data_IF_798103135498
#
_entry.id   IF_798103135498
#
_cell.length_a   1.000
_cell.length_b   1.000
_cell.length_c   1.000
_cell.angle_alpha   90.00
_cell.angle_beta   90.00
_cell.angle_gamma   90.00
#
_symmetry.space_group_name_H-M   'P 1'
#
loop_
_entity.id
_entity.type
_entity.pdbx_description
1 polymer ?
#
# COMPACT_ATOMS: atom_id res chain seq x y z
N UNK A 1 -54.67 15.09 -16.35
CA UNK A 1 -54.87 16.42 -16.76
C UNK A 1 -53.35 17.15 -16.55
N UNK A 2 -53.10 17.20 -18.15
CA UNK A 2 -53.34 18.64 -18.70
C UNK A 2 -52.62 20.08 -17.97
N UNK A 3 -51.55 20.60 -18.27
CA UNK A 3 -51.26 21.03 -20.12
C UNK A 3 -49.60 21.64 -20.21
N UNK A 4 -48.66 21.23 -21.25
CA UNK A 4 -48.80 22.16 -22.43
C UNK A 4 -47.92 23.52 -22.63
N UNK A 5 -46.88 23.33 -23.31
CA UNK A 5 -46.35 24.11 -24.39
C UNK A 5 -44.94 24.29 -24.61
N UNK A 6 -44.49 23.95 -25.88
CA UNK A 6 -43.46 24.24 -26.74
C UNK A 6 -42.42 25.04 -26.34
N UNK A 7 -40.98 24.54 -26.69
CA UNK A 7 -40.61 24.86 -28.17
C UNK A 7 -39.20 24.54 -28.78
N UNK A 8 -39.29 23.65 -29.59
CA UNK A 8 -38.80 23.74 -30.99
C UNK A 8 -36.88 23.99 -31.27
N UNK A 9 -35.97 23.56 -31.95
CA UNK A 9 -36.15 22.99 -33.21
C UNK A 9 -33.85 22.98 -33.24
N UNK A 10 -33.69 22.22 -34.11
CA UNK A 10 -34.06 20.59 -35.02
C UNK A 10 -32.82 19.75 -35.62
N UNK A 11 -33.07 18.74 -35.96
CA UNK A 11 -31.90 17.86 -36.68
C UNK A 11 -32.44 17.65 -38.32
N UNK A 12 -30.94 17.49 -38.86
CA UNK A 12 -31.25 16.82 -40.34
C UNK A 12 -29.78 16.05 -40.42
N UNK A 13 -29.63 14.83 -40.93
CA UNK A 13 -30.13 13.93 -41.87
C UNK A 13 -29.50 14.09 -43.47
N UNK A 14 -28.83 13.24 -43.69
CA UNK A 14 -28.46 12.52 -45.04
C UNK A 14 -28.45 13.25 -46.11
N UNK A 15 -27.65 12.87 -47.27
CA UNK A 15 -27.02 12.54 -48.15
C UNK A 15 -27.65 12.55 -49.68
N UNK A 16 -27.34 12.17 -50.55
CA UNK A 16 -27.30 11.96 -52.18
C UNK A 16 -27.77 13.04 -53.22
N UNK A 17 -27.29 12.88 -54.43
CA UNK A 17 -27.58 13.43 -55.64
C UNK A 17 -26.36 13.85 -56.81
N UNK A 18 -26.64 13.36 -57.93
CA UNK A 18 -25.60 13.48 -58.80
C UNK A 18 -26.35 14.45 -59.75
N UNK A 19 -25.65 14.63 -60.81
CA UNK A 19 -25.21 15.18 -62.25
C UNK A 19 -25.09 16.62 -62.61
N UNK A 20 -24.13 17.16 -63.27
CA UNK A 20 -23.44 17.56 -64.23
C UNK A 20 -24.70 18.65 -65.19
N UNK A 21 -23.66 20.05 -65.59
CA UNK A 21 -24.05 20.77 -66.66
C UNK A 21 -22.59 21.80 -67.02
N UNK A 22 -22.21 21.47 -68.36
CA UNK A 22 -20.76 22.61 -68.90
C UNK A 22 -21.27 23.96 -68.80
N UNK A 23 -19.84 24.95 -68.54
CA UNK A 23 -19.76 26.13 -68.97
C UNK A 23 -18.60 26.18 -69.77
N UNK A 24 -17.93 26.63 -71.17
CA UNK A 24 -16.76 26.42 -71.57
C UNK A 24 -15.92 28.10 -70.76
N UNK A 25 -14.58 28.05 -71.24
CA UNK A 25 -13.44 29.18 -71.66
C UNK A 25 -12.51 29.21 -71.23
N UNK A 26 -12.05 29.41 -72.62
CA UNK A 26 -10.26 29.26 -72.96
C UNK A 26 -9.52 30.17 -71.99
N UNK A 27 -8.17 29.18 -71.67
CA UNK A 27 -6.86 29.71 -73.40
C UNK A 27 -5.37 28.91 -73.08
N UNK A 28 -4.70 29.10 -73.89
CA UNK A 28 -3.08 28.98 -73.57
C UNK A 28 -2.55 28.21 -72.77
N UNK A 29 -1.95 27.32 -73.93
CA UNK A 29 -0.48 27.12 -74.34
C UNK A 29 0.48 27.15 -74.03
N UNK A 30 1.40 26.19 -73.29
CA UNK A 30 2.77 26.42 -73.58
C UNK A 30 3.20 24.69 -73.93
N UNK A 31 4.52 25.16 -74.56
CA UNK A 31 4.56 23.44 -75.00
C UNK A 31 6.54 23.20 -75.53
N UNK A 32 6.47 21.95 -74.55
CA UNK A 32 7.56 21.17 -74.89
C UNK A 32 7.38 19.80 -74.72
N UNK A 33 8.75 18.90 -75.34
CA UNK A 33 8.40 17.51 -75.79
C UNK A 33 8.55 16.39 -75.44
N UNK A 34 8.18 14.82 -75.90
CA UNK A 34 8.50 13.56 -76.46
C UNK A 34 9.22 12.92 -75.58
N UNK A 35 8.73 12.05 -75.59
CA UNK A 35 8.64 10.37 -75.55
C UNK A 35 7.99 9.47 -75.27
N UNK A 36 6.50 8.91 -76.75
CA UNK A 36 7.01 7.84 -77.55
C UNK A 36 6.23 6.34 -76.36
N UNK A 37 4.94 6.42 -76.81
CA UNK A 37 3.74 5.58 -77.33
C UNK A 37 4.97 4.17 -77.24
N UNK A 38 4.36 3.00 -76.19
CA UNK A 38 3.66 1.99 -76.32
C UNK A 38 2.52 1.50 -75.29
N UNK A 39 1.31 1.42 -76.33
CA UNK A 39 0.23 1.12 -75.57
C UNK A 39 0.21 -0.63 -75.28
N UNK A 40 -0.23 -1.11 -74.51
CA UNK A 40 -0.64 -2.82 -74.16
C UNK A 40 -1.58 -2.99 -75.61
N UNK A 41 -1.10 -4.56 -76.02
CA UNK A 41 -2.27 -4.83 -76.29
C UNK A 41 -2.23 -6.53 -76.37
N UNK A 42 -3.15 -7.12 -76.14
CA UNK A 42 -3.30 -8.72 -75.59
C UNK A 42 -2.44 -9.76 -76.91
N UNK A 43 -2.24 -11.14 -76.62
CA UNK A 43 -1.16 -11.81 -76.71
C UNK A 43 -1.91 -12.25 -78.63
N UNK A 44 -1.70 -11.05 -79.45
CA UNK A 44 -1.46 -12.36 -80.97
C UNK A 44 0.12 -12.73 -81.00
N UNK A 45 -0.29 -13.95 -81.28
CA UNK A 45 1.22 -14.81 -81.17
C UNK A 45 1.75 -14.57 -82.90
N UNK A 46 1.48 -13.79 -83.16
CA UNK A 46 2.26 -13.44 -84.40
C UNK A 46 3.21 -12.34 -84.17
N UNK A 47 4.26 -13.08 -84.46
CA UNK A 47 5.85 -12.60 -84.52
C UNK A 47 6.44 -12.36 -85.49
N UNK A 48 7.80 -11.62 -85.16
CA UNK A 48 8.31 -11.43 -86.53
C UNK A 48 9.60 -12.86 -87.01
N UNK A 49 9.52 -12.73 -87.87
CA UNK A 49 10.61 -14.18 -88.38
C UNK A 49 11.91 -14.31 -88.10
N UNK A 50 12.54 -14.80 -86.93
CA UNK A 50 13.59 -14.75 -86.04
C UNK A 50 13.40 -14.17 -85.25
N UNK A 51 13.03 -13.64 -84.76
CA UNK A 51 12.13 -13.11 -82.97
C UNK A 51 12.54 -14.04 -82.37
N UNK A 52 13.82 -14.07 -80.68
CA UNK A 52 13.29 -15.09 -80.04
C UNK A 52 12.63 -14.46 -78.93
N UNK A 53 12.00 -15.13 -78.15
CA UNK A 53 11.34 -14.94 -76.71
C UNK A 53 12.19 -15.08 -75.59
N UNK A 54 12.73 -14.04 -74.88
CA UNK A 54 13.65 -14.34 -73.56
C UNK A 54 13.31 -14.54 -72.39
N UNK A 55 11.79 -14.85 -72.52
CA UNK A 55 11.14 -14.58 -71.06
C UNK A 55 10.94 -16.61 -70.87
N UNK A 56 12.05 -17.07 -71.67
CA UNK A 56 11.79 -19.10 -71.59
C UNK A 56 12.25 -18.86 -70.03
N UNK A 57 12.09 -20.28 -69.45
CA UNK A 57 13.19 -21.14 -68.30
C UNK A 57 13.79 -21.86 -69.04
N UNK A 58 15.11 -21.79 -68.50
CA UNK A 58 16.09 -22.78 -69.22
C UNK A 58 15.78 -24.21 -69.05
N UNK A 59 15.56 -24.91 -70.30
CA UNK A 59 15.10 -26.14 -70.38
C UNK A 59 15.49 -26.44 -71.82
N UNK A 60 16.56 -26.01 -72.48
CA UNK A 60 17.03 -26.60 -73.13
C UNK A 60 16.21 -25.99 -74.88
N UNK A 61 15.48 -25.24 -74.78
CA UNK A 61 14.24 -24.98 -75.99
C UNK A 61 14.06 -23.78 -76.22
N UNK A 62 14.68 -22.64 -76.88
CA UNK A 62 14.64 -21.10 -76.90
C UNK A 62 13.12 -21.36 -78.03
N UNK A 63 12.62 -20.04 -77.51
CA UNK A 63 11.31 -19.82 -78.37
C UNK A 63 11.38 -18.59 -79.92
N UNK A 64 11.90 -19.81 -80.99
CA UNK A 64 12.27 -18.61 -82.22
C UNK A 64 10.97 -18.44 -83.34
N UNK A 65 10.58 -17.24 -83.80
CA UNK A 65 9.30 -16.93 -84.17
C UNK A 65 10.02 -17.69 -86.08
N UNK A 66 8.82 -18.51 -85.86
CA UNK A 66 9.02 -19.27 -87.71
C UNK A 66 7.91 -19.20 -88.32
N UNK A 67 7.45 -18.68 -89.44
CA UNK A 67 6.58 -18.58 -90.47
C UNK A 67 5.17 -17.65 -89.40
N UNK A 68 5.56 -16.45 -88.68
CA UNK A 68 4.74 -15.84 -87.65
C UNK A 68 3.92 -16.66 -86.80
N UNK A 69 4.63 -17.62 -86.21
CA UNK A 69 4.34 -17.93 -85.04
C UNK A 69 5.66 -18.53 -84.34
N UNK A 70 5.90 -18.35 -82.55
CA UNK A 70 6.83 -18.91 -82.19
C UNK A 70 6.48 -20.25 -81.87
N UNK A 71 8.19 -20.71 -82.36
CA UNK A 71 7.79 -22.40 -82.61
C UNK A 71 9.47 -23.13 -80.87
N UNK A 72 9.39 -23.93 -80.63
CA UNK A 72 10.36 -24.31 -79.98
C UNK A 72 11.13 -24.87 -80.75
N UNK A 73 12.54 -24.61 -80.65
CA UNK A 73 13.82 -24.81 -80.94
C UNK A 73 14.69 -25.36 -79.99
N UNK A 74 15.82 -26.30 -80.50
CA UNK A 74 16.84 -26.54 -79.74
C UNK A 74 18.04 -25.32 -79.70
N UNK A 75 17.69 -25.39 -78.27
CA UNK A 75 19.00 -24.50 -77.82
C UNK A 75 19.65 -25.19 -77.08
N UNK A 76 20.72 -25.96 -77.47
CA UNK A 76 21.84 -26.53 -76.83
C UNK A 76 22.99 -26.08 -75.66
N UNK A 77 23.14 -24.40 -75.83
CA UNK A 77 23.76 -23.36 -74.93
C UNK A 77 22.20 -23.20 -73.56
N UNK A 78 21.29 -23.66 -73.36
CA UNK A 78 20.11 -23.48 -72.50
C UNK A 78 20.19 -24.43 -71.07
N UNK A 79 21.24 -25.12 -71.15
CA UNK A 79 21.48 -25.74 -70.36
C UNK A 79 20.85 -25.51 -68.32
N UNK A 80 19.77 -26.51 -68.38
CA UNK A 80 19.37 -26.24 -67.16
C UNK A 80 19.82 -27.19 -65.83
N UNK A 81 20.54 -26.56 -65.05
CA UNK A 81 21.51 -27.36 -63.70
C UNK A 81 19.99 -28.01 -62.60
N UNK A 82 19.94 -28.92 -62.82
CA UNK A 82 18.97 -30.26 -61.89
C UNK A 82 19.74 -29.74 -60.04
N UNK A 83 20.55 -28.72 -60.08
CA UNK A 83 21.12 -28.86 -58.70
C UNK A 83 21.74 -29.92 -57.74
N UNK A 84 22.38 -31.00 -58.62
CA UNK A 84 23.29 -32.13 -58.18
C UNK A 84 24.14 -32.10 -58.93
N UNK A 85 25.66 -31.53 -58.00
CA UNK A 85 26.89 -31.43 -58.49
C UNK A 85 27.85 -32.84 -58.82
N UNK A 86 26.42 -33.69 -59.19
CA UNK A 86 27.70 -34.99 -59.59
C UNK A 86 26.72 -35.52 -60.56
N UNK A 87 25.93 -34.53 -61.67
CA UNK A 87 25.47 -34.75 -62.54
C UNK A 87 26.64 -33.63 -63.98
N UNK A 88 26.57 -34.52 -65.25
CA UNK A 88 27.49 -33.21 -65.67
C UNK A 88 26.28 -32.90 -66.56
N UNK A 89 25.52 -31.33 -66.35
CA UNK A 89 24.32 -31.24 -66.97
C UNK A 89 24.99 -30.81 -68.57
N UNK A 90 23.89 -31.31 -69.61
CA UNK A 90 24.18 -31.05 -70.80
C UNK A 90 22.50 -30.51 -71.86
N UNK A 91 22.65 -29.86 -72.83
CA UNK A 91 21.49 -30.13 -73.66
C UNK A 91 21.81 -31.42 -74.93
N UNK A 92 20.91 -31.82 -75.52
CA UNK A 92 21.27 -32.53 -76.64
C UNK A 92 20.35 -32.50 -77.36
N UNK A 93 20.40 -31.47 -78.62
CA UNK A 93 18.56 -31.62 -79.44
C UNK A 93 17.49 -30.95 -78.83
N UNK A 94 17.84 -30.08 -78.26
CA UNK A 94 16.65 -29.70 -77.18
C UNK A 94 16.59 -30.05 -76.16
N UNK A 95 16.76 -31.03 -75.55
CA UNK A 95 16.55 -32.28 -74.50
C UNK A 95 17.55 -31.91 -73.45
N UNK A 96 17.28 -31.65 -72.51
CA UNK A 96 17.58 -31.88 -70.90
C UNK A 96 18.90 -33.42 -70.62
N UNK A 97 19.90 -33.27 -70.57
CA UNK A 97 20.51 -34.46 -69.98
C UNK A 97 21.36 -34.66 -69.08
N UNK A 98 21.01 -35.05 -67.89
CA UNK A 98 21.90 -35.27 -66.58
C UNK A 98 22.61 -36.38 -66.66
N UNK A 99 24.03 -36.36 -66.97
CA UNK A 99 24.69 -37.49 -67.15
C UNK A 99 25.57 -37.63 -65.73
N UNK A 100 25.49 -38.90 -65.49
CA UNK A 100 26.00 -38.75 -63.66
C UNK A 100 27.84 -38.58 -63.75
N UNK A 101 28.44 -38.48 -63.22
CA UNK A 101 29.91 -37.88 -63.65
C UNK A 101 30.84 -38.57 -62.16
N UNK A 102 31.28 -39.01 -61.90
CA UNK A 102 32.31 -40.20 -61.19
C UNK A 102 33.75 -39.68 -60.61
N UNK A 103 34.61 -39.36 -59.81
CA UNK A 103 35.49 -39.08 -59.02
C UNK A 103 35.86 -37.29 -59.24
N UNK A 104 34.46 -36.71 -59.67
CA UNK A 104 34.77 -35.57 -59.63
C UNK A 104 34.53 -34.64 -58.25
N UNK A 105 35.21 -33.39 -57.88
CA UNK A 105 34.84 -33.32 -56.32
C UNK A 105 33.87 -32.49 -56.41
N UNK A 106 32.70 -32.81 -55.42
CA UNK A 106 31.11 -32.42 -55.28
C UNK A 106 31.22 -31.64 -53.64
N UNK A 107 30.15 -30.45 -53.52
CA UNK A 107 29.34 -30.05 -52.23
C UNK A 107 28.40 -29.81 -52.46
N UNK A 108 28.16 -29.87 -50.91
CA UNK A 108 26.72 -29.68 -50.37
C UNK A 108 26.85 -29.24 -48.77
N UNK A 109 26.41 -27.94 -49.02
CA UNK A 109 27.05 -26.91 -47.41
C UNK A 109 28.06 -26.73 -47.73
N UNK A 110 28.89 -27.07 -46.56
CA UNK A 110 30.15 -26.98 -45.87
C UNK A 110 30.60 -28.55 -46.65
N UNK A 111 30.41 -29.57 -46.77
CA UNK A 111 31.05 -30.76 -46.81
C UNK A 111 31.69 -30.35 -48.23
N UNK A 112 32.55 -31.23 -48.33
CA UNK A 112 33.42 -31.63 -49.60
C UNK A 112 33.69 -32.95 -49.70
N UNK A 113 32.97 -33.66 -50.79
CA UNK A 113 32.77 -35.06 -51.26
C UNK A 113 33.30 -35.38 -52.18
N UNK A 114 33.06 -36.58 -52.93
CA UNK A 114 33.13 -37.23 -54.28
C UNK A 114 31.87 -37.92 -55.07
N UNK A 115 32.19 -37.43 -56.52
CA UNK A 115 31.13 -38.29 -56.99
C UNK A 115 30.90 -39.59 -57.25
N UNK A 116 30.07 -40.32 -56.54
CA UNK A 116 29.99 -41.74 -56.98
C UNK A 116 28.59 -41.69 -57.55
N UNK A 117 28.33 -42.94 -58.49
CA UNK A 117 27.01 -43.41 -59.26
C UNK A 117 26.44 -41.65 -59.82
N UNK A 118 26.78 -40.80 -60.20
CA UNK A 118 26.39 -39.71 -59.92
C UNK A 118 25.36 -39.25 -58.28
N UNK A 119 25.65 -39.36 -57.44
CA UNK A 119 25.18 -39.46 -55.87
C UNK A 119 26.96 -38.10 -55.33
N UNK A 120 26.81 -37.67 -54.75
CA UNK A 120 27.94 -36.59 -53.95
C UNK A 120 27.58 -37.58 -52.69
N UNK A 121 28.94 -38.43 -52.00
CA UNK A 121 29.05 -38.66 -50.92
C UNK A 121 29.91 -37.64 -50.56
N UNK A 122 29.84 -37.47 -49.45
CA UNK A 122 30.80 -36.51 -48.63
C UNK A 122 30.85 -37.77 -47.38
N UNK A 123 32.33 -37.55 -47.15
CA UNK A 123 32.38 -38.76 -45.98
C UNK A 123 32.61 -37.87 -44.97
N UNK A 124 32.23 -38.99 -43.56
CA UNK A 124 31.96 -38.18 -42.27
C UNK A 124 32.52 -39.30 -41.23
N UNK A 125 33.04 -38.52 -40.50
CA UNK A 125 32.82 -39.67 -39.19
C UNK A 125 31.88 -39.23 -37.54
N UNK A 126 31.58 -38.35 -37.91
CA UNK A 126 30.11 -37.70 -37.17
C UNK A 126 29.10 -36.78 -37.78
N UNK A 127 27.66 -37.02 -37.24
CA UNK A 127 26.64 -35.76 -37.97
C UNK A 127 26.88 -34.52 -38.26
N UNK A 128 27.89 -33.74 -36.77
CA UNK A 128 27.66 -32.44 -37.22
C UNK A 128 28.94 -32.03 -38.07
N UNK A 129 29.71 -33.09 -39.09
CA UNK A 129 30.54 -32.33 -39.84
C UNK A 129 29.55 -32.94 -41.54
N UNK A 130 28.40 -32.62 -41.19
CA UNK A 130 27.06 -32.89 -42.18
C UNK A 130 25.76 -31.91 -42.21
N UNK A 131 26.77 -30.39 -41.99
CA UNK A 131 25.92 -29.64 -41.37
C UNK A 131 25.34 -28.90 -43.13
N UNK A 132 24.06 -29.48 -44.05
CA UNK A 132 24.62 -28.36 -45.03
C UNK A 132 23.99 -26.89 -45.26
N UNK A 133 23.49 -26.15 -43.79
CA UNK A 133 22.82 -25.03 -43.70
C UNK A 133 21.48 -25.30 -44.28
N UNK A 134 20.67 -26.20 -44.39
CA UNK A 134 19.52 -25.87 -44.34
C UNK A 134 18.55 -26.18 -43.24
N UNK A 135 17.82 -25.53 -42.73
CA UNK A 135 17.30 -25.77 -41.18
C UNK A 135 16.31 -26.45 -41.17
N UNK A 136 15.56 -26.97 -42.69
CA UNK A 136 14.68 -28.02 -43.02
C UNK A 136 14.69 -29.64 -43.44
N UNK A 137 16.46 -29.51 -43.02
CA UNK A 137 16.84 -31.38 -43.17
C UNK A 137 17.02 -31.45 -41.77
N UNK A 138 17.20 -33.01 -41.80
CA UNK A 138 17.83 -33.38 -40.60
C UNK A 138 19.52 -34.18 -40.89
N UNK A 139 20.68 -33.77 -40.17
CA UNK A 139 22.02 -34.00 -41.22
C UNK A 139 22.41 -35.01 -40.44
N UNK A 140 22.81 -36.20 -40.66
CA UNK A 140 23.51 -37.57 -40.19
C UNK A 140 24.61 -37.92 -40.61
N UNK A 141 25.43 -38.27 -40.10
CA UNK A 141 26.42 -39.51 -40.60
C UNK A 141 25.71 -40.59 -40.54
N UNK A 142 25.93 -41.35 -41.84
CA UNK A 142 25.15 -43.16 -41.71
C UNK A 142 26.17 -43.68 -42.65
N UNK A 143 27.22 -44.88 -41.95
CA UNK A 143 27.42 -45.97 -42.89
C UNK A 143 28.87 -44.81 -43.44
N UNK A 144 29.43 -43.72 -42.76
CA UNK A 144 30.33 -42.87 -43.24
C UNK A 144 30.58 -41.80 -44.19
N UNK A 145 29.32 -41.76 -44.75
CA UNK A 145 28.59 -41.10 -45.64
C UNK A 145 27.88 -40.15 -45.05
N UNK A 146 27.89 -38.71 -45.40
CA UNK A 146 26.16 -37.84 -45.00
C UNK A 146 25.35 -38.24 -45.80
N UNK A 147 24.12 -38.37 -44.98
CA UNK A 147 22.44 -38.15 -45.42
C UNK A 147 21.80 -36.95 -44.61
N UNK A 148 21.01 -36.36 -45.73
CA UNK A 148 19.98 -35.06 -45.30
C UNK A 148 18.35 -35.73 -45.29
N UNK A 149 17.92 -35.24 -44.49
CA UNK A 149 16.76 -36.48 -44.21
C UNK A 149 15.75 -35.22 -44.02
N UNK A 150 14.65 -34.66 -44.88
CA UNK A 150 13.63 -33.76 -44.65
C UNK A 150 13.33 -33.99 -43.40
N UNK A 151 13.19 -33.08 -42.83
CA UNK A 151 12.53 -32.90 -41.71
C UNK A 151 11.53 -31.79 -41.64
N UNK A 152 10.23 -32.23 -40.57
CA UNK A 152 9.25 -30.79 -41.05
C UNK A 152 9.29 -30.30 -39.22
N UNK A 153 9.99 -30.73 -38.63
CA UNK A 153 10.27 -29.86 -36.66
C UNK A 153 11.26 -28.80 -36.15
N UNK A 154 11.57 -28.48 -37.79
CA UNK A 154 12.79 -27.14 -37.78
C UNK A 154 11.86 -26.16 -37.88
N UNK A 155 12.51 -24.91 -37.62
CA UNK A 155 12.23 -23.32 -37.39
C UNK A 155 12.98 -22.68 -37.92
N UNK A 156 12.89 -22.54 -39.42
CA UNK A 156 13.63 -21.21 -40.22
C UNK A 156 13.15 -19.77 -40.03
N UNK A 157 12.80 -19.03 -38.93
CA UNK A 157 13.09 -18.46 -38.17
C UNK A 157 14.10 -17.25 -39.70
N UNK A 158 13.48 -16.14 -40.58
CA UNK A 158 13.96 -15.32 -41.32
C UNK A 158 14.19 -13.52 -40.60
N UNK A 159 13.76 -13.82 -39.30
CA UNK A 159 13.66 -12.30 -38.68
C UNK A 159 12.26 -11.63 -38.89
N UNK A 160 11.77 -11.90 -39.63
CA UNK A 160 10.47 -11.07 -40.11
C UNK A 160 8.98 -11.68 -39.80
N UNK A 161 8.32 -10.62 -38.49
CA UNK A 161 7.47 -11.22 -37.72
C UNK A 161 6.02 -11.32 -38.61
N UNK A 162 5.99 -10.65 -40.00
CA UNK A 162 5.22 -11.04 -41.24
C UNK A 162 5.11 -11.86 -42.06
N UNK A 163 6.09 -12.49 -42.15
CA UNK A 163 5.91 -14.56 -42.81
C UNK A 163 5.87 -15.46 -41.73
N UNK A 164 4.70 -16.50 -42.06
CA UNK A 164 4.87 -17.61 -41.61
C UNK A 164 5.88 -18.27 -42.15
N UNK A 165 6.41 -18.50 -40.98
CA UNK A 165 8.13 -19.71 -41.40
C UNK A 165 7.66 -21.00 -40.69
N UNK A 166 8.17 -21.29 -41.95
CA UNK A 166 7.97 -23.41 -42.09
C UNK A 166 8.76 -23.96 -43.08
N UNK A 167 8.72 -25.41 -42.99
CA UNK A 167 9.79 -26.21 -43.97
C UNK A 167 8.37 -26.91 -44.83
N UNK A 168 8.76 -26.43 -45.66
CA UNK A 168 8.02 -26.88 -47.28
C UNK A 168 8.31 -28.13 -48.01
N UNK A 169 8.62 -29.43 -47.96
CA UNK A 169 9.05 -30.31 -48.89
C UNK A 169 10.85 -30.40 -48.69
N UNK A 170 11.07 -30.25 -47.53
CA UNK A 170 12.29 -29.78 -47.11
C UNK A 170 13.22 -29.00 -47.15
N UNK A 171 12.59 -27.61 -47.99
CA UNK A 171 12.79 -26.57 -47.93
C UNK A 171 12.54 -25.13 -47.47
N UNK A 172 13.32 -24.32 -46.31
CA UNK A 172 12.67 -23.24 -46.27
C UNK A 172 11.95 -22.44 -47.13
N UNK A 173 10.50 -22.17 -46.14
CA UNK A 173 9.23 -21.35 -46.90
C UNK A 173 8.78 -20.34 -45.95
N UNK A 174 8.89 -19.07 -46.25
CA UNK A 174 8.52 -17.88 -45.58
C UNK A 174 6.98 -17.26 -46.06
N UNK A 175 5.78 -17.39 -45.91
CA UNK A 175 5.03 -17.16 -46.40
C UNK A 175 4.39 -15.55 -45.79
N UNK A 176 3.82 -14.48 -46.77
CA UNK A 176 3.01 -13.24 -45.86
C UNK A 176 1.90 -13.55 -44.77
N UNK A 177 1.94 -13.34 -43.45
CA UNK A 177 1.30 -13.39 -42.45
C UNK A 177 0.33 -12.24 -42.39
N UNK A 178 -0.28 -11.96 -43.52
CA UNK A 178 -1.42 -10.88 -42.96
C UNK A 178 -2.48 -10.73 -42.04
N UNK A 179 -2.49 -9.83 -41.34
CA UNK A 179 -3.14 -9.63 -40.51
C UNK A 179 -2.49 -10.16 -39.06
N UNK A 180 -1.13 -10.63 -39.28
CA UNK A 180 -0.41 -10.82 -37.75
C UNK A 180 0.42 -9.46 -36.81
N UNK A 181 0.31 -10.10 -35.79
CA UNK A 181 0.93 -8.23 -34.94
C UNK A 181 2.08 -8.32 -35.24
N UNK A 182 2.47 -7.07 -35.27
CA UNK A 182 4.20 -6.82 -35.63
C UNK A 182 4.64 -5.61 -35.25
N UNK A 183 6.16 -5.36 -35.15
CA UNK A 183 7.28 -4.58 -33.83
C UNK A 183 6.00 -3.86 -32.51
N UNK A 184 5.76 -2.75 -32.38
CA UNK A 184 5.17 -2.30 -31.54
C UNK A 184 3.80 -0.99 -32.32
N UNK A 185 3.00 -2.05 -32.50
CA UNK A 185 1.61 -1.76 -32.71
C UNK A 185 1.34 -1.57 -34.36
N UNK A 186 1.73 -2.42 -34.83
CA UNK A 186 1.69 -2.67 -36.33
C UNK A 186 0.96 -3.97 -36.11
N UNK A 187 0.45 -4.10 -37.98
CA UNK A 187 -0.07 -5.10 -38.25
C UNK A 187 0.70 -5.74 -39.46
N UNK A 188 0.67 -6.74 -40.27
CA UNK A 188 1.08 -7.60 -41.35
C UNK A 188 0.26 -7.32 -42.77
N UNK A 189 0.94 -7.00 -43.66
CA UNK A 189 -0.01 -6.62 -45.20
C UNK A 189 0.20 -7.93 -45.83
N UNK A 190 -0.77 -7.98 -47.03
CA UNK A 190 -0.86 -9.37 -47.79
C UNK A 190 0.75 -9.55 -48.47
N UNK A 191 1.88 -8.71 -48.02
CA UNK A 191 3.41 -8.76 -48.90
C UNK A 191 4.05 -9.26 -47.86
N UNK A 192 3.80 -9.49 -46.77
CA UNK A 192 4.81 -10.00 -45.64
C UNK A 192 5.52 -8.64 -45.20
N UNK A 193 5.04 -7.20 -45.20
CA UNK A 193 5.44 -6.07 -44.56
C UNK A 193 4.93 -5.65 -43.57
N UNK A 194 5.49 -5.73 -42.36
CA UNK A 194 4.94 -4.77 -41.32
C UNK A 194 4.81 -3.19 -41.85
N UNK A 195 3.38 -2.92 -40.99
CA UNK A 195 2.86 -1.58 -41.38
C UNK A 195 2.29 -1.15 -39.94
N UNK A 196 1.90 0.01 -39.64
CA UNK A 196 1.42 0.52 -38.76
C UNK A 196 0.13 0.50 -38.05
N UNK A 197 -1.12 0.42 -37.38
CA UNK A 197 -2.22 -0.16 -37.08
C UNK A 197 -3.09 -0.64 -38.18
N UNK A 198 -3.81 -1.64 -38.58
CA UNK A 198 -4.95 -2.25 -38.98
C UNK A 198 -6.29 -1.54 -38.72
N UNK A 199 -6.75 -1.18 -37.25
CA UNK A 199 -7.37 -1.10 -36.75
C UNK A 199 -7.52 -1.03 -35.22
N UNK A 200 -8.11 -0.36 -34.21
CA UNK A 200 -8.50 0.26 -32.85
C UNK A 200 -7.88 -1.15 -32.11
N UNK A 201 -7.59 -2.34 -32.38
CA UNK A 201 -7.55 -3.31 -31.77
C UNK A 201 -5.99 -3.39 -32.10
N UNK A 202 -4.84 -3.30 -32.56
CA UNK A 202 -4.10 -3.15 -32.81
C UNK A 202 -3.28 -2.12 -32.00
N UNK A 203 -4.08 -0.81 -31.45
CA UNK A 203 -3.59 -0.19 -30.28
C UNK A 203 -3.46 -0.14 -29.00
N UNK A 204 -2.82 0.53 -28.15
CA UNK A 204 -3.44 -0.07 -26.67
C UNK A 204 -4.20 0.15 -25.90
N UNK A 205 -4.44 -1.11 -25.24
CA UNK A 205 -5.46 -0.89 -24.26
C UNK A 205 -6.56 0.66 -24.10
N UNK A 206 -7.96 1.34 -24.05
CA UNK A 206 -7.87 2.26 -23.40
C UNK A 206 -8.14 2.23 -22.01
N UNK A 207 -7.37 3.23 -21.36
CA UNK A 207 -7.26 3.22 -19.62
C UNK A 207 -8.46 4.63 -19.75
N UNK A 208 -8.29 5.13 -17.86
CA UNK A 208 -8.87 5.96 -17.30
C UNK A 208 -8.42 7.11 -17.88
N UNK A 209 -7.40 7.43 -18.46
CA UNK A 209 -6.60 8.86 -18.93
C UNK A 209 -6.67 8.69 -21.00
N UNK A 210 -6.95 7.72 -21.36
CA UNK A 210 -6.83 7.73 -22.80
C UNK A 210 -7.80 6.97 -23.62
N UNK A 211 -8.03 7.21 -24.63
CA UNK A 211 -8.66 6.15 -25.29
C UNK A 211 -7.98 6.86 -27.15
N UNK A 212 -7.62 5.13 -27.32
CA UNK A 212 -6.41 4.94 -28.49
C UNK A 212 -7.44 4.86 -29.90
N UNK A 213 -7.33 5.53 -30.68
CA UNK A 213 -7.71 5.45 -32.38
C UNK A 213 -6.44 4.93 -33.07
N UNK A 214 -6.75 4.01 -34.30
CA UNK A 214 -5.59 3.92 -35.15
C UNK A 214 -6.48 5.24 -36.55
N UNK A 215 -5.28 6.15 -36.38
CA UNK A 215 -5.60 7.59 -37.49
C UNK A 215 -4.43 7.10 -38.18
N UNK A 216 -4.13 7.15 -39.41
CA UNK A 216 -3.82 7.14 -40.90
C UNK A 216 -2.10 6.45 -40.13
N UNK A 217 -2.67 5.15 -40.01
CA UNK A 217 -1.61 3.91 -39.91
C UNK A 217 -0.58 4.20 -38.40
N UNK A 218 -1.53 5.48 -37.62
CA UNK A 218 -0.75 5.41 -35.97
C UNK A 218 -1.75 5.59 -34.72
N UNK A 219 -1.34 4.95 -34.25
CA UNK A 219 -2.31 4.76 -32.80
C UNK A 219 -2.32 6.13 -32.21
N UNK A 220 -3.16 6.64 -32.00
CA UNK A 220 -3.15 7.74 -31.76
C UNK A 220 -4.40 8.20 -30.30
N UNK A 221 -3.48 8.64 -29.28
CA UNK A 221 -4.25 8.66 -27.84
C UNK A 221 -5.28 10.34 -27.91
N UNK A 222 -6.01 9.71 -27.62
CA UNK A 222 -7.41 11.09 -27.10
C UNK A 222 -7.18 11.42 -25.60
N UNK A 223 -6.46 12.26 -25.22
CA UNK A 223 -6.75 12.49 -23.52
C UNK A 223 -7.90 12.54 -23.09
N UNK A 224 -8.14 11.68 -22.12
CA UNK A 224 -9.42 11.65 -21.10
C UNK A 224 -9.26 11.97 -19.36
N UNK A 225 -10.34 12.72 -18.87
CA UNK A 225 -10.01 13.20 -17.38
C UNK A 225 -8.92 14.08 -17.04
N UNK A 226 -8.62 14.62 -17.91
CA UNK A 226 -7.29 15.16 -17.85
C UNK A 226 -7.11 16.36 -16.66
N UNK A 227 -6.28 16.11 -15.27
CA UNK A 227 -6.52 16.70 -14.18
C UNK A 227 -6.90 16.05 -13.20
N UNK A 228 -8.14 14.93 -13.37
CA UNK A 228 -8.54 14.51 -12.11
C UNK A 228 -7.72 12.71 -11.64
N UNK A 229 -7.72 12.09 -10.49
CA UNK A 229 -7.25 11.39 -9.78
C UNK A 229 -8.02 10.23 -10.22
N UNK A 230 -6.94 9.43 -10.59
CA UNK A 230 -7.79 7.67 -10.99
C UNK A 230 -8.93 7.29 -9.45
N UNK A 231 -9.60 6.25 -10.12
CA UNK A 231 -10.81 6.33 -8.70
C UNK A 231 -9.79 5.83 -7.77
N UNK A 232 -10.17 5.64 -6.58
CA UNK A 232 -9.87 5.61 -5.57
C UNK A 232 -9.41 3.38 -5.29
N UNK A 233 -9.96 3.37 -6.19
CA UNK A 233 -9.04 1.76 -5.46
C UNK A 233 -8.07 1.45 -6.57
N UNK A 234 -7.33 2.70 -7.14
CA UNK A 234 -5.98 2.59 -7.84
C UNK A 234 -5.29 3.75 -7.42
N UNK A 235 -5.41 4.41 -5.79
CA UNK A 235 -4.79 5.10 -5.56
C UNK A 235 -4.10 3.82 -4.33
N UNK A 236 -3.47 4.68 -3.83
CA UNK A 236 -2.47 3.89 -2.74
C UNK A 236 -2.50 4.78 -0.72
N UNK A 237 -3.41 4.45 -0.26
CA UNK A 237 -3.73 5.01 0.68
C UNK A 237 -2.57 5.50 1.71
N UNK A 238 -2.31 6.53 1.88
CA UNK A 238 -1.14 7.21 2.57
C UNK A 238 0.17 6.72 2.23
N UNK A 239 0.49 7.17 0.88
CA UNK A 239 1.57 7.05 -0.03
C UNK A 239 1.80 8.53 -0.28
N UNK A 240 1.52 10.13 -0.28
CA UNK A 240 1.33 10.78 -0.11
C UNK A 240 1.68 11.50 -1.85
N UNK A 241 1.10 10.22 -2.30
CA UNK A 241 0.83 10.75 -4.02
C UNK A 241 -0.60 10.44 -4.55
N UNK A 242 -1.24 11.48 -5.40
CA UNK A 242 -2.06 10.73 -6.03
C UNK A 242 -1.76 10.50 -8.09
N UNK A 243 -1.89 9.49 -8.37
CA UNK A 243 -1.90 9.28 -10.02
C UNK A 243 -3.07 10.15 -10.14
N UNK A 244 -2.85 10.79 -11.37
CA UNK A 244 -3.77 11.75 -12.08
C UNK A 244 -3.31 11.98 -13.74
N UNK A 245 -4.43 11.79 -14.48
CA UNK A 245 -4.51 12.23 -15.92
C UNK A 245 -3.19 13.49 -16.28
N UNK A 246 -2.45 13.13 -16.73
CA UNK A 246 -2.10 14.34 -17.96
C UNK A 246 -1.60 14.18 -18.87
N UNK A 247 -2.06 14.77 -20.19
CA UNK A 247 -1.37 14.62 -21.25
C UNK A 247 -1.66 13.22 -21.66
N UNK A 248 -2.95 12.36 -21.35
CA UNK A 248 -3.50 11.32 -22.11
C UNK A 248 -2.49 10.35 -21.47
N UNK A 249 -1.95 10.27 -20.04
CA UNK A 249 -1.49 9.63 -19.20
C UNK A 249 -1.61 9.65 -18.11
N UNK A 250 -1.56 8.05 -17.32
CA UNK A 250 -1.40 8.62 -15.88
C UNK A 250 -0.21 8.64 -14.82
N UNK A 251 -0.11 9.72 -14.42
CA UNK A 251 1.21 10.12 -14.04
C UNK A 251 0.87 10.44 -12.24
N UNK A 252 2.28 10.41 -11.67
CA UNK A 252 2.03 9.83 -9.96
C UNK A 252 2.88 12.06 -9.73
N UNK A 253 1.79 12.38 -9.03
CA UNK A 253 2.06 13.52 -8.74
C UNK A 253 1.93 13.91 -6.99
N UNK A 254 2.61 14.60 -6.82
CA UNK A 254 2.67 14.97 -4.49
C UNK A 254 1.19 14.82 -4.32
N UNK A 255 0.41 14.34 -3.18
CA UNK A 255 -0.14 14.62 -2.45
C UNK A 255 -0.36 15.17 -1.36
N UNK A 256 -0.77 16.12 -0.76
CA UNK A 256 -0.17 16.39 0.86
C UNK A 256 -1.47 15.95 1.41
N UNK A 257 -2.40 15.75 0.81
CA UNK A 257 -3.93 15.38 1.66
C UNK A 257 -3.94 13.95 1.70
N UNK A 258 -2.71 13.37 1.44
CA UNK A 258 -2.74 11.60 1.87
C UNK A 258 -1.64 11.09 2.76
N UNK A 259 -1.26 12.06 3.81
CA UNK A 259 -0.48 11.34 4.80
C UNK A 259 -0.79 9.88 5.06
N UNK A 260 0.69 9.45 6.09
CA UNK A 260 0.47 7.94 6.43
C UNK A 260 0.05 8.20 7.89
N UNK A 261 -1.13 7.52 8.28
CA UNK A 261 -1.38 7.55 9.80
C UNK A 261 -0.81 6.24 10.18
N UNK A 262 0.12 6.63 11.19
CA UNK A 262 0.81 5.83 11.96
C UNK A 262 0.08 4.91 12.93
N UNK A 263 -0.77 5.91 13.37
CA UNK A 263 -1.47 5.10 14.80
C UNK A 263 -1.23 6.22 16.21
N UNK A 264 -0.12 6.76 15.97
CA UNK A 264 1.10 7.28 17.33
C UNK A 264 -0.01 8.92 17.38
N UNK A 265 -0.66 9.57 18.17
CA UNK A 265 -1.20 10.64 18.42
C UNK A 265 -0.23 11.92 18.94
N UNK A 266 1.54 11.01 19.10
CA UNK A 266 2.45 12.17 19.17
C UNK A 266 3.07 12.52 17.98
N UNK A 267 2.53 11.78 17.36
CA UNK A 267 3.12 12.58 15.72
C UNK A 267 2.65 13.32 15.40
N UNK A 268 2.84 14.15 14.26
CA UNK A 268 1.44 14.89 12.64
C UNK A 268 1.75 13.94 11.77
N UNK A 269 1.00 13.62 11.07
CA UNK A 269 0.82 12.51 9.57
C UNK A 269 1.12 13.62 8.91
N UNK A 270 1.59 13.65 7.92
CA UNK A 270 2.09 15.20 6.80
C UNK A 270 3.05 14.26 5.71
N UNK A 271 2.85 15.12 4.17
CA UNK A 271 3.99 14.50 3.83
C UNK A 271 4.78 15.28 3.30
N UNK A 272 6.03 15.12 3.02
CA UNK A 272 7.20 15.64 2.67
C UNK A 272 7.58 15.26 1.21
N UNK A 273 7.67 16.22 -0.19
CA UNK A 273 8.75 15.52 -0.79
C UNK A 273 8.18 13.88 -1.48
N UNK A 274 6.60 13.85 -1.74
CA UNK A 274 5.93 12.65 -2.31
C UNK A 274 6.00 11.60 -1.24
N UNK A 275 6.82 11.62 0.24
CA UNK A 275 7.19 10.58 1.04
C UNK A 275 6.36 11.29 2.22
N UNK A 276 5.82 9.98 3.31
CA UNK A 276 5.25 10.18 4.36
C UNK A 276 6.56 10.55 5.61
N UNK A 277 5.91 11.21 6.49
CA UNK A 277 7.13 11.93 7.30
C UNK A 277 5.56 12.36 8.69
N UNK A 278 6.14 11.47 10.03
CA UNK A 278 5.68 11.66 11.31
C UNK A 278 6.46 12.38 11.94
N UNK A 279 6.80 13.55 11.90
CA UNK A 279 7.37 14.53 13.22
C UNK A 279 6.91 14.26 14.49
N UNK A 280 7.74 14.45 15.55
CA UNK A 280 7.14 14.66 16.28
C UNK A 280 6.44 16.16 16.84
N UNK A 281 4.93 15.86 17.72
CA UNK A 281 3.87 16.86 18.40
C UNK A 281 5.77 17.59 19.46
N UNK A 282 4.91 18.85 19.51
CA UNK A 282 5.80 19.31 20.46
C UNK A 282 5.37 18.38 22.41
N UNK A 283 6.33 18.26 23.03
CA UNK A 283 5.98 17.99 24.42
C UNK A 283 5.02 18.71 24.92
N UNK A 284 4.35 17.92 26.18
CA UNK A 284 2.94 18.26 26.77
C UNK A 284 1.75 18.30 25.51
N UNK A 285 2.06 18.09 24.54
CA UNK A 285 0.95 18.01 23.58
C UNK A 285 0.16 16.40 24.12
N UNK A 286 -1.52 16.87 24.22
CA UNK A 286 -2.26 15.97 24.61
C UNK A 286 -2.14 14.09 23.23
N UNK A 287 -2.38 13.19 23.95
CA UNK A 287 -2.29 11.86 22.70
C UNK A 287 -3.36 10.75 23.97
N UNK A 288 -3.86 9.98 22.76
CA UNK A 288 -4.34 8.73 23.39
C UNK A 288 -3.62 7.35 23.79
N UNK A 289 -3.73 6.91 24.59
CA UNK A 289 -3.36 5.95 24.98
C UNK A 289 -4.09 4.34 24.53
N UNK A 290 -3.94 3.61 24.12
CA UNK A 290 -4.72 1.87 24.11
C UNK A 290 -5.25 1.71 25.06
N UNK A 291 -4.37 1.99 26.18
CA UNK A 291 -5.09 1.57 27.70
C UNK A 291 -5.54 3.04 28.70
N UNK A 292 -6.11 3.83 28.05
CA UNK A 292 -6.68 4.94 28.77
C UNK A 292 -7.82 5.46 27.96
N UNK A 293 -9.27 4.93 28.41
CA UNK A 293 -10.52 5.40 27.69
C UNK A 293 -10.58 6.77 28.11
N UNK A 294 -9.91 7.49 28.59
CA UNK A 294 -10.59 8.95 28.45
C UNK A 294 -9.35 9.52 27.88
N UNK A 295 -8.65 9.03 27.18
CA UNK A 295 -7.61 10.05 25.94
C UNK A 295 -6.62 10.96 26.40
N UNK A 296 -6.46 10.20 28.10
CA UNK A 296 -5.40 11.43 28.77
C UNK A 296 -4.08 11.15 28.74
N UNK A 297 -3.49 11.26 27.77
CA UNK A 297 -1.42 11.13 27.83
C UNK A 297 -1.16 12.21 27.34
N UNK A 298 0.23 12.52 27.38
CA UNK A 298 1.09 13.69 27.47
C UNK A 298 2.44 13.01 26.25
N UNK A 299 2.38 13.58 25.12
CA UNK A 299 3.71 13.47 24.49
C UNK A 299 4.92 13.73 24.91
N UNK A 300 5.99 12.75 25.11
CA UNK A 300 7.68 13.39 25.25
C UNK A 300 8.13 13.94 23.83
N UNK A 301 9.71 14.63 24.01
CA UNK A 301 9.87 15.04 22.95
C UNK A 301 10.72 14.15 22.07
N UNK A 302 10.37 12.98 22.23
CA UNK A 302 10.44 12.30 20.96
C UNK A 302 9.08 11.60 20.05
N UNK A 303 8.14 11.93 20.46
CA UNK A 303 7.01 11.78 20.04
C UNK A 303 6.49 10.51 20.17
N UNK A 304 6.85 10.28 21.32
CA UNK A 304 6.32 8.86 22.31
C UNK A 304 4.96 9.32 23.41
N UNK A 305 3.79 8.89 23.28
CA UNK A 305 2.74 8.87 24.17
C UNK A 305 2.79 8.29 25.89
N UNK A 306 3.42 9.23 26.57
CA UNK A 306 3.53 8.93 27.80
C UNK A 306 2.06 9.13 28.46
N UNK A 307 1.51 8.05 29.48
CA UNK A 307 0.06 8.21 30.17
C UNK A 307 0.13 9.75 30.70
N UNK A 308 1.05 10.02 31.50
CA UNK A 308 1.37 10.61 32.76
C UNK A 308 2.64 11.15 32.89
N UNK A 309 2.51 12.51 33.83
CA UNK A 309 3.59 12.76 34.42
C UNK A 309 3.82 13.16 36.05
N UNK A 310 2.48 13.82 35.93
CA UNK A 310 1.89 14.40 37.26
C UNK A 310 0.49 13.90 37.61
N UNK A 311 -0.13 14.07 38.70
CA UNK A 311 -1.75 13.79 38.31
C UNK A 311 -2.71 14.54 37.63
N UNK A 312 -2.33 16.09 37.90
CA UNK A 312 -2.96 16.94 36.46
C UNK A 312 -3.35 16.41 35.47
N UNK A 313 -2.32 15.63 34.91
CA UNK A 313 -2.00 15.36 33.20
C UNK A 313 -3.49 13.96 32.75
N UNK A 314 -3.94 13.70 34.27
CA UNK A 314 -4.89 12.37 33.93
C UNK A 314 -6.43 13.08 34.03
N UNK A 315 -6.29 14.61 33.97
CA UNK A 315 -7.63 14.98 34.32
C UNK A 315 -8.59 14.73 34.97
N UNK A 316 -9.97 14.70 35.08
CA UNK A 316 -11.17 14.63 35.67
C UNK A 316 -11.75 15.40 36.99
N UNK A 317 -11.02 16.46 37.49
CA UNK A 317 -11.13 17.05 38.71
C UNK A 317 -10.41 16.31 39.78
N UNK A 318 -10.47 17.05 41.20
CA UNK A 318 -9.31 16.47 42.36
C UNK A 318 -9.88 15.36 43.04
N UNK A 319 -9.05 14.32 43.31
CA UNK A 319 -8.43 13.77 41.90
C UNK A 319 -9.66 11.94 41.99
N UNK A 320 -10.50 11.98 40.98
CA UNK A 320 -11.04 10.47 40.77
C UNK A 320 -9.71 9.90 40.19
N UNK A 321 -9.12 10.65 39.34
CA UNK A 321 -7.98 9.72 38.47
C UNK A 321 -6.20 10.47 39.13
N UNK A 322 -5.42 9.58 39.46
CA UNK A 322 -3.90 9.87 40.07
C UNK A 322 -3.05 9.43 38.90
N UNK A 323 -2.02 9.95 38.69
CA UNK A 323 -0.96 9.33 38.05
C UNK A 323 0.25 8.48 38.76
N UNK A 324 0.59 7.41 38.72
CA UNK A 324 1.85 6.73 38.86
C UNK A 324 2.77 6.96 37.76
N UNK A 325 3.56 7.61 38.34
CA UNK A 325 5.00 8.22 38.00
C UNK A 325 6.38 7.70 37.66
N UNK A 326 6.14 6.50 38.60
CA UNK A 326 7.06 5.38 37.96
C UNK A 326 6.89 4.72 36.85
N UNK A 327 5.77 4.34 36.41
CA UNK A 327 5.05 3.57 35.23
C UNK A 327 4.40 4.71 34.31
N UNK A 328 4.37 5.95 34.59
CA UNK A 328 3.92 6.70 33.77
C UNK A 328 2.12 6.73 33.05
N UNK A 329 1.71 6.27 34.00
CA UNK A 329 0.30 5.27 34.15
C UNK A 329 -0.63 6.30 34.91
N UNK A 330 -1.99 6.89 34.31
CA UNK A 330 -3.27 7.30 34.71
C UNK A 330 -3.91 6.28 35.26
N UNK A 331 -4.55 6.19 36.17
CA UNK A 331 -5.43 5.64 36.95
C UNK A 331 -6.65 6.13 37.78
N UNK A 332 -7.63 5.19 38.28
CA UNK A 332 -8.78 5.81 38.87
C UNK A 332 -9.21 5.47 40.40
N UNK A 333 -9.48 6.39 41.31
CA UNK A 333 -9.40 6.25 42.53
C UNK A 333 -11.18 5.68 42.64
N UNK A 334 -11.67 5.05 41.89
CA UNK A 334 -12.94 4.58 41.69
C UNK A 334 -13.07 3.49 40.98
N UNK A 335 -12.61 2.85 40.39
CA UNK A 335 -12.52 1.79 39.62
C UNK A 335 -12.82 0.16 39.72
N UNK A 336 -13.13 -0.04 41.67
CA UNK A 336 -12.98 -1.44 41.98
C UNK A 336 -11.88 -2.17 42.11
N UNK A 337 -10.55 -1.56 41.64
CA UNK A 337 -9.19 -2.30 41.38
C UNK A 337 -8.05 -1.52 42.38
N UNK A 338 -7.79 -2.53 43.10
CA UNK A 338 -6.37 -1.94 43.95
C UNK A 338 -5.32 -1.52 42.97
N UNK A 339 -4.79 -0.10 42.66
CA UNK A 339 -3.90 -0.04 41.80
C UNK A 339 -3.20 1.77 41.99
N UNK A 340 -2.09 1.66 41.26
CA UNK A 340 -1.29 2.82 41.48
C UNK A 340 -0.77 3.15 42.64
N UNK A 341 -1.19 3.91 43.61
CA UNK A 341 -0.90 5.00 45.02
C UNK A 341 -1.48 4.40 45.57
N UNK A 342 -2.48 3.82 45.48
CA UNK A 342 -3.57 3.30 46.52
C UNK A 342 -3.24 2.17 47.38
N UNK A 343 -3.46 2.49 48.68
CA UNK A 343 -3.63 1.93 49.81
C UNK A 343 -3.99 1.02 50.13
N UNK A 344 -5.78 1.25 49.76
CA UNK A 344 -6.70 -0.27 49.59
C UNK A 344 -7.67 0.16 47.95
N UNK A 345 -8.23 -0.83 47.27
CA UNK A 345 -9.06 -0.27 46.74
C UNK A 345 -9.84 0.84 46.65
N UNK A 346 -9.54 1.69 45.98
CA UNK A 346 -10.26 2.97 45.61
C UNK A 346 -10.15 4.45 46.69
N UNK A 347 -8.60 3.38 47.15
CA UNK A 347 -8.89 4.59 48.66
C UNK A 347 -7.29 4.64 49.42
N UNK A 348 -6.85 6.10 49.81
CA UNK A 348 -5.62 6.40 50.48
C UNK A 348 -4.52 7.15 49.01
N UNK A 349 -3.00 6.75 49.31
CA UNK A 349 -2.03 8.07 49.31
C UNK A 349 -2.13 8.88 48.33
N UNK A 350 -3.00 9.13 47.39
CA UNK A 350 -2.71 10.46 46.19
C UNK A 350 -4.49 10.50 45.96
N UNK A 351 -5.38 9.86 46.43
CA UNK A 351 -6.47 9.62 45.74
C UNK A 351 -7.63 10.43 47.19
N UNK A 352 -8.58 11.49 46.98
CA UNK A 352 -9.22 12.12 48.12
C UNK A 352 -9.98 10.87 48.72
N UNK A 353 -10.71 10.05 48.56
CA UNK A 353 -11.26 9.19 49.05
C UNK A 353 -10.44 8.41 50.06
N UNK A 354 -11.08 8.49 51.43
CA UNK A 354 -10.08 7.94 51.96
C UNK A 354 -10.39 6.83 53.13
N UNK A 355 -9.77 5.90 53.05
CA UNK A 355 -10.14 4.05 53.69
C UNK A 355 -10.21 4.28 54.74
N UNK A 356 -12.00 3.67 54.88
CA UNK A 356 -12.78 3.36 56.07
C UNK A 356 -11.89 2.30 57.12
N UNK A 357 -12.67 1.95 57.95
CA UNK A 357 -12.09 0.95 59.02
C UNK A 357 -12.00 -0.40 58.42
N UNK A 358 -10.91 -0.77 58.66
CA UNK A 358 -10.60 -2.30 58.38
C UNK A 358 -9.80 -2.33 57.23
N UNK A 359 -10.20 -1.29 56.04
CA UNK A 359 -8.98 -1.05 55.03
C UNK A 359 -7.96 -0.89 55.20
N UNK A 360 -7.00 -1.02 54.17
CA UNK A 360 -5.35 -1.04 54.56
C UNK A 360 -4.71 0.51 54.53
N UNK A 361 -3.57 0.89 55.07
CA UNK A 361 -3.45 2.24 55.02
C UNK A 361 -1.04 2.04 54.97
N UNK A 362 -0.96 2.96 54.62
CA UNK A 362 0.26 3.81 54.96
C UNK A 362 0.54 4.47 55.80
N UNK A 363 -0.15 5.84 56.07
CA UNK A 363 -0.20 6.76 57.02
C UNK A 363 -1.28 6.93 57.24
N UNK A 364 -1.41 7.62 58.24
CA UNK A 364 -3.06 8.49 58.72
C UNK A 364 -3.82 8.96 57.60
N UNK A 365 -2.92 10.01 56.67
CA UNK A 365 -3.93 10.64 55.58
C UNK A 365 -4.42 9.52 54.69
N UNK A 366 -4.35 8.32 54.62
CA UNK A 366 -4.61 7.81 54.09
C UNK A 366 -6.38 7.25 54.77
N UNK A 367 -6.39 7.45 55.82
CA UNK A 367 -8.08 7.06 56.39
C UNK A 367 -8.70 8.15 57.03
N UNK A 368 -9.91 8.35 56.98
CA UNK A 368 -10.92 8.55 58.01
C UNK A 368 -10.81 8.80 59.49
N UNK A 369 -10.19 8.18 59.70
CA UNK A 369 -9.68 7.59 61.51
C UNK A 369 -8.22 7.83 61.45
N UNK A 370 -7.61 7.09 62.42
CA UNK A 370 -6.37 6.46 62.18
C UNK A 370 -5.31 5.81 61.36
N UNK A 371 -4.11 5.75 60.73
CA UNK A 371 -4.18 4.31 60.59
C UNK A 371 -2.54 3.49 61.50
N UNK A 372 -2.96 2.38 62.06
CA UNK A 372 -2.71 1.82 62.65
C UNK A 372 -1.99 0.25 62.33
N UNK A 373 -1.08 -0.28 62.54
CA UNK A 373 -0.45 -1.48 62.22
C UNK A 373 -0.58 -1.76 60.57
N UNK A 374 -0.92 -0.41 60.06
CA UNK A 374 -1.22 -0.71 58.32
C UNK A 374 -2.65 -1.17 58.13
N UNK A 375 -3.39 -0.90 59.29
CA UNK A 375 -4.99 -0.80 58.76
C UNK A 375 -5.38 0.66 59.44
N UNK A 376 -6.83 1.09 58.78
CA UNK A 376 -7.42 2.21 58.88
C UNK A 376 -8.30 1.55 60.54
N UNK A 377 -8.43 2.37 61.61
CA UNK A 377 -9.03 2.18 62.61
C UNK A 377 -9.76 3.15 62.93
N UNK A 378 -10.94 3.19 64.12
CA UNK A 378 -11.94 4.35 64.32
C UNK A 378 -12.15 4.06 65.50
N UNK A 379 -12.21 5.53 66.26
CA UNK A 379 -12.36 5.76 67.91
C UNK A 379 -13.67 4.79 68.27
N UNK A 380 -14.59 3.94 66.95
CA UNK A 380 -15.74 3.16 68.17
C UNK A 380 -15.37 1.66 67.23
N UNK A 381 -14.90 1.21 66.90
CA UNK A 381 -14.40 -0.09 66.63
C UNK A 381 -14.43 -1.40 67.64
N UNK A 382 -14.18 -0.71 68.98
CA UNK A 382 -14.42 -1.38 69.95
C UNK A 382 -13.09 -2.15 70.36
N UNK A 383 -11.96 -1.56 69.93
CA UNK A 383 -10.21 -2.19 70.45
C UNK A 383 -9.62 -1.08 71.23
N UNK A 384 -8.91 -0.89 71.64
CA UNK A 384 -7.71 0.20 72.04
C UNK A 384 -6.59 -0.25 70.97
N UNK A 385 -6.54 0.96 69.74
CA UNK A 385 -5.97 0.70 68.41
C UNK A 385 -5.36 2.32 68.77
N UNK A 386 -4.66 2.39 67.55
CA UNK A 386 -4.30 3.66 67.46
C UNK A 386 -4.00 4.71 68.38
N UNK A 387 -4.18 6.12 68.30
CA UNK A 387 -3.95 7.00 69.37
C UNK A 387 -4.51 7.31 71.19
N UNK A 388 -5.41 5.66 70.71
CA UNK A 388 -6.52 5.67 71.98
C UNK A 388 -5.86 5.91 73.58
N UNK A 389 -6.33 6.50 74.46
CA UNK A 389 -6.20 6.35 75.53
C UNK A 389 -6.61 4.91 76.50
N UNK A 390 -7.98 4.91 76.38
CA UNK A 390 -8.65 3.58 76.20
C UNK A 390 -9.62 3.22 75.42
N UNK A 391 -9.60 2.12 75.34
CA UNK A 391 -10.93 1.38 74.36
C UNK A 391 -12.15 2.33 74.34
N UNK A 392 -12.56 3.04 72.83
CA UNK A 392 -13.17 3.94 71.99
C UNK A 392 -13.29 5.27 73.06
N UNK A 393 -11.87 5.74 73.42
CA UNK A 393 -11.89 6.73 74.46
C UNK A 393 -10.51 7.34 74.09
N UNK A 394 -10.29 8.42 74.38
CA UNK A 394 -8.93 9.20 74.42
C UNK A 394 -8.04 9.46 73.15
N UNK A 395 -6.61 10.20 72.99
CA UNK A 395 -6.21 10.84 71.76
C UNK A 395 -7.02 11.46 70.97
N UNK A 396 -7.10 10.87 70.22
CA UNK A 396 -7.59 11.86 68.53
C UNK A 396 -9.31 11.73 68.79
N UNK A 397 -10.11 10.61 69.66
CA UNK A 397 -11.28 10.24 70.06
C UNK A 397 -12.05 12.02 70.67
N UNK A 398 -12.77 11.89 70.00
CA UNK A 398 -14.12 13.23 70.62
C UNK A 398 -14.62 12.66 71.82
N UNK A 399 -14.68 11.27 72.12
CA UNK A 399 -14.65 10.96 73.15
C UNK A 399 -13.67 10.95 74.38
N UNK A 400 -13.90 11.45 75.45
CA UNK A 400 -13.16 12.00 76.87
C UNK A 400 -13.13 10.42 77.46
N UNK A 401 -11.90 9.76 78.25
CA UNK A 401 -12.33 8.45 79.08
C UNK A 401 -12.68 8.50 80.32
N UNK A 402 -13.60 7.85 80.68
CA UNK A 402 -14.21 7.96 82.17
C UNK A 402 -13.21 7.66 83.08
N UNK A 403 -13.93 8.15 84.44
CA UNK A 403 -12.66 7.73 85.72
C UNK A 403 -12.50 6.16 85.21
N UNK A 404 -11.18 5.79 86.06
CA UNK A 404 -10.47 4.28 85.83
C UNK A 404 -10.13 3.81 84.89
N UNK A 405 -10.69 4.56 83.54
CA UNK A 405 -9.94 3.91 81.92
C UNK A 405 -8.41 4.41 81.90
N UNK A 406 -7.68 3.97 80.91
CA UNK A 406 -6.24 3.89 80.93
C UNK A 406 -6.65 5.37 80.22
N UNK A 407 -5.13 5.86 80.18
CA UNK A 407 -4.74 7.40 79.86
C UNK A 407 -3.49 7.13 79.37
N UNK A 408 -2.67 7.87 78.44
CA UNK A 408 -1.28 8.60 78.07
C UNK A 408 -1.26 10.37 78.12
N UNK A 409 -2.21 11.07 78.47
CA UNK A 409 -2.41 12.30 78.63
C UNK A 409 -3.63 12.92 79.39
N UNK A 410 -3.27 14.02 80.06
CA UNK A 410 -4.60 14.31 80.81
C UNK A 410 -5.54 14.80 79.94
N UNK A 411 -5.65 15.25 78.77
CA UNK A 411 -6.71 15.62 77.46
C UNK A 411 -7.33 14.21 76.89
N UNK A 412 -6.99 12.82 77.73
CA UNK A 412 -7.66 12.28 77.45
C UNK A 412 -8.94 12.14 78.04
N UNK A 413 -8.78 12.02 79.47
CA UNK A 413 -9.71 12.28 80.85
C UNK A 413 -10.68 13.22 80.51
N UNK A 414 -12.12 12.68 81.02
CA UNK A 414 -13.09 13.58 81.09
C UNK A 414 -12.81 14.27 82.50
N UNK A 415 -12.22 14.09 83.29
CA UNK A 415 -12.08 15.12 84.08
C UNK A 415 -10.66 16.15 83.81
N UNK A 416 -10.01 16.06 82.84
CA UNK A 416 -8.44 16.12 82.72
C UNK A 416 -7.45 15.75 83.28
N UNK A 417 -7.69 14.91 84.13
CA UNK A 417 -6.35 14.49 85.00
C UNK A 417 -6.06 13.03 84.75
N UNK A 418 -4.82 12.87 84.22
CA UNK A 418 -4.64 11.68 83.40
C UNK A 418 -3.10 11.24 84.91
N UNK A 419 -3.56 10.35 85.65
CA UNK A 419 -2.85 9.78 86.85
C UNK A 419 -2.22 8.38 86.71
N UNK A 420 -1.18 7.95 87.12
CA UNK A 420 -0.28 6.70 86.55
C UNK A 420 -1.11 5.89 85.83
N UNK A 421 -1.05 6.38 84.45
CA UNK A 421 -1.31 5.80 82.95
C UNK A 421 -3.58 5.99 83.61
N UNK A 422 -3.79 6.34 84.50
CA UNK A 422 -5.10 6.45 84.75
C UNK A 422 -5.87 7.86 84.94
N UNK A 423 -7.70 7.83 84.16
CA UNK A 423 -7.99 8.94 84.37
C UNK A 423 -8.77 8.72 85.69
N UNK A 424 -8.36 9.80 86.61
CA UNK A 424 -8.58 10.48 88.12
C UNK A 424 -10.16 10.80 87.66
N UNK A 425 -10.75 10.50 89.31
CA UNK A 425 -12.21 10.94 89.28
C UNK A 425 -11.99 12.55 89.70
N UNK A 426 -12.54 13.35 89.42
CA UNK A 426 -12.68 15.12 89.73
C UNK A 426 -12.26 14.88 91.25
N UNK A 427 -11.55 15.75 91.92
CA UNK A 427 -11.37 15.71 93.23
C UNK A 427 -11.29 17.59 93.41
N UNK A 428 -12.03 17.93 94.89
CA UNK A 428 -11.91 19.09 95.19
C UNK A 428 -10.20 19.48 95.92
N UNK A 429 -9.46 19.34 95.15
CA UNK A 429 -7.92 19.35 95.37
C UNK A 429 -7.10 18.91 94.55
N UNK A 430 -7.25 18.59 93.43
CA UNK A 430 -6.48 18.21 92.28
C UNK A 430 -6.09 19.08 91.30
N UNK A 431 -6.06 20.48 91.74
CA UNK A 431 -5.77 21.29 90.87
C UNK A 431 -6.16 21.68 89.45
N UNK A 432 -7.57 21.56 89.19
CA UNK A 432 -8.01 21.58 88.07
C UNK A 432 -9.29 21.62 87.96
N UNK A 433 -9.96 22.80 87.47
CA UNK A 433 -11.24 23.17 87.49
C UNK A 433 -12.28 21.89 86.68
N UNK A 434 -12.77 20.88 87.33
CA UNK A 434 -13.26 19.48 86.43
C UNK A 434 -14.72 19.01 87.72
N UNK A 435 -15.27 18.06 86.85
CA UNK A 435 -16.69 17.86 87.69
C UNK A 435 -17.74 18.93 87.78
N UNK A 436 -18.01 19.43 89.28
CA UNK A 436 -19.04 19.94 89.16
C UNK A 436 -18.41 21.35 90.06
N UNK A 437 -17.16 21.49 89.78
CA UNK A 437 -16.50 22.53 90.53
C UNK A 437 -16.78 24.02 89.60
N UNK A 438 -17.22 24.82 90.08
CA UNK A 438 -17.52 26.53 89.85
C UNK A 438 -15.94 27.52 89.37
N UNK A 439 -15.08 27.00 90.02
CA UNK A 439 -13.70 27.03 89.81
C UNK A 439 -12.96 26.58 90.75
N UNK A 440 -11.64 26.31 90.22
CA UNK A 440 -10.52 25.34 90.59
C UNK A 440 -9.92 24.77 92.33
N UNK A 441 -10.99 24.13 91.76
CA UNK A 441 -10.82 22.93 93.65
C UNK A 441 -11.87 23.67 94.34
N UNK A 442 -13.05 24.01 93.96
CA UNK A 442 -14.08 25.12 94.88
C UNK A 442 -15.53 25.30 94.43
N UNK A 443 -16.67 24.92 95.05
CA UNK A 443 -17.95 25.08 94.40
C UNK A 443 -18.60 24.15 94.22
N UNK A 444 -19.90 24.06 93.81
CA UNK A 444 -20.80 22.63 93.78
C UNK A 444 -20.90 22.06 94.81
N UNK A 445 -20.51 21.27 94.80
CA UNK A 445 -20.21 19.56 95.84
C UNK A 445 -18.60 19.59 96.37
N UNK A 446 -18.06 20.55 96.55
CA UNK A 446 -16.85 20.93 96.89
C UNK A 446 -16.74 22.34 98.11
N UNK A 447 -16.17 22.43 98.58
CA UNK A 447 -16.17 23.42 99.69
C UNK A 447 -16.70 24.80 99.08
N UNK A 448 -16.69 25.64 99.68
CA UNK A 448 -16.79 26.87 99.30
C UNK A 448 -15.86 27.65 98.49
N UNK A 449 -15.89 28.84 97.66
CA UNK A 449 -15.42 29.31 97.16
C UNK A 449 -15.09 30.62 97.66
N UNK A 450 -13.49 31.24 98.10
CA UNK A 450 -13.23 31.98 98.81
C UNK A 450 -13.33 33.11 97.65
N UNK A 451 -13.43 34.38 98.55
CA UNK A 451 -13.85 35.90 97.61
C UNK A 451 -12.98 35.84 96.25
N UNK A 452 -13.46 36.51 94.93
CA UNK A 452 -12.77 36.44 94.07
C UNK A 452 -12.48 35.41 92.81
N UNK A 453 -13.39 34.39 93.15
CA UNK A 453 -13.47 32.97 92.70
C UNK A 453 -15.02 33.03 91.95
N UNK A 454 -14.85 32.14 91.03
CA UNK A 454 -16.24 31.51 89.79
C UNK A 454 -17.67 31.19 90.77
N UNK A 455 -18.64 31.47 90.55
CA UNK A 455 -19.73 30.37 91.37
C UNK A 455 -20.73 30.64 90.22
N UNK A 456 -21.99 30.11 90.86
CA UNK A 456 -22.89 29.34 89.50
C UNK A 456 -24.31 29.98 90.54
N UNK A 457 -23.69 30.05 91.98
CA UNK A 457 -25.30 30.39 93.30
C UNK A 457 -24.18 30.49 94.43
N UNK A 458 -25.28 31.14 95.22
CA UNK A 458 -25.08 31.51 96.88
C UNK A 458 -24.43 30.51 97.11
N UNK A 459 -24.67 29.19 96.72
CA UNK A 459 -23.99 27.84 97.44
C UNK A 459 -22.70 27.53 97.06
N UNK A 460 -22.28 28.43 96.15
CA UNK A 460 -20.74 27.90 95.37
C UNK A 460 -19.34 28.47 96.69
N UNK A 461 -20.20 29.75 97.82
CA UNK A 461 -19.30 31.05 97.82
C UNK A 461 -19.71 30.69 99.42
N UNK A 462 -18.41 30.69 100.11
CA UNK A 462 -18.59 31.32 101.34
C UNK A 462 -19.19 32.30 102.10
N UNK A 463 -19.74 33.72 101.31
CA UNK A 463 -20.62 34.45 101.32
C UNK A 463 -21.80 34.46 100.45
N UNK A 464 -21.59 35.23 99.36
CA UNK A 464 -22.52 35.12 98.42
C UNK A 464 -22.01 35.70 96.92
N UNK A 465 -22.81 35.04 95.77
CA UNK A 465 -22.53 34.99 94.49
C UNK A 465 -23.32 36.18 93.55
N UNK A 466 -21.78 37.06 93.39
CA UNK A 466 -22.69 38.57 92.58
C UNK A 466 -21.85 38.47 91.35
N UNK A 467 -22.56 38.38 90.23
CA UNK A 467 -22.20 38.56 89.03
C UNK A 467 -21.31 37.03 88.35
N UNK A 468 -21.38 35.67 88.73
CA UNK A 468 -20.83 35.17 88.97
C UNK A 468 -19.14 35.05 89.54
N UNK A 469 -19.17 35.65 90.47
CA UNK A 469 -17.80 35.77 91.58
C UNK A 469 -18.39 36.03 92.90
N UNK A 470 -17.73 35.20 93.49
CA UNK A 470 -17.91 35.30 95.15
C UNK A 470 -17.32 36.26 96.09
N UNK A 471 -17.95 37.05 96.79
CA UNK A 471 -17.57 38.04 97.40
C UNK A 471 -16.81 38.00 98.95
#
# INVERSE_FOLDING_TARGET
MTNFATSLRRSTVRSYGLASIFVITSAMIASAPGCLDQQGSSPSNECTTGQIDATTPVDCVHKECQGGKFVSVPDDMEVPDDGNPCTQDTCAAGTPQHTAVNGTVCKLGDGTGACVSGQCEIPCTKSEECDDKNRCTVDACVGEVCMFAVSGDADPDDMNPCTVDACEGGKESHTPANGAPCGTNGTCNDMGVCIGCGSETDCPVDDYCSDWACTDKQCVATPLNEGMQLPSSDQSNGDCKAKVCQSGKIVTIADAMDPFDDGNSCTTDQCNDMSPVNPPLPALSSCATPNNPTGMGKCDSVGVCLGCSQTPDCGGGPPWHTCDVTVNTCFSCSDDVQNGTETDVDCGGECIERCVRDQKCLVTADCEGECDNKVCVDCFDNKKNGTEGDKDCGGSCAQKCTTDASCNVASDCANGVCTNGKCAAATCSDQVQNGSETDVDCGGPCPDCPAGKKCNGNNDCINDCVDNICN
#
